data_IF_032301743443
#
_entry.id   IF_032301743443
#
_cell.length_a   1.000
_cell.length_b   1.000
_cell.length_c   1.000
_cell.angle_alpha   90.00
_cell.angle_beta   90.00
_cell.angle_gamma   90.00
#
_symmetry.space_group_name_H-M   'P 1'
#
loop_
_entity.id
_entity.type
_entity.pdbx_description
1 polymer ?
#
# COMPACT_ATOMS: atom_id res chain seq x y z
N UNK A 1 -12.96 -18.07 11.04
CA UNK A 1 -14.25 -17.11 11.98
C UNK A 1 -14.04 -16.22 12.30
N UNK A 2 -12.65 -15.79 12.05
CA UNK A 2 -12.56 -14.28 12.14
C UNK A 2 -13.13 -12.88 11.03
N UNK A 3 -14.28 -13.76 9.84
CA UNK A 3 -14.34 -13.00 9.25
C UNK A 3 -16.37 -12.35 9.57
N UNK A 4 -17.08 -13.07 10.11
CA UNK A 4 -18.31 -12.87 10.61
C UNK A 4 -18.64 -11.82 11.53
N UNK A 5 -17.60 -11.57 12.64
CA UNK A 5 -17.67 -10.22 13.63
C UNK A 5 -17.37 -8.92 13.00
N UNK A 6 -17.24 -8.74 11.88
CA UNK A 6 -17.09 -7.65 11.37
C UNK A 6 -18.01 -7.19 10.87
N UNK A 7 -19.03 -8.05 10.42
CA UNK A 7 -20.73 -7.24 9.51
C UNK A 7 -21.78 -6.89 10.32
N UNK A 8 -21.59 -6.94 11.91
CA UNK A 8 -22.59 -6.91 12.96
C UNK A 8 -22.31 -5.60 13.62
N UNK A 9 -21.73 -4.53 13.25
CA UNK A 9 -21.21 -3.62 14.10
C UNK A 9 -21.67 -2.17 13.56
N UNK A 10 -22.31 -1.28 14.12
CA UNK A 10 -22.56 -0.16 13.25
C UNK A 10 -21.23 0.58 13.10
N UNK A 11 -21.17 1.28 12.04
CA UNK A 11 -19.96 2.19 11.40
C UNK A 11 -19.83 3.32 12.03
N UNK A 12 -20.23 3.60 12.97
CA UNK A 12 -20.01 4.78 14.26
C UNK A 12 -18.70 4.16 14.77
N UNK A 13 -18.50 3.22 15.08
CA UNK A 13 -17.46 2.53 15.61
C UNK A 13 -15.86 2.22 15.00
N UNK A 14 -16.33 2.16 13.87
CA UNK A 14 -15.00 1.57 12.55
C UNK A 14 -13.96 2.84 12.75
N UNK A 15 -13.85 3.63 13.49
CA UNK A 15 -12.90 4.53 13.82
C UNK A 15 -12.01 4.22 14.94
N UNK A 16 -12.41 3.91 15.82
CA UNK A 16 -12.00 2.86 17.09
C UNK A 16 -11.29 1.54 16.50
N UNK A 17 -11.64 1.08 16.08
CA UNK A 17 -11.27 -0.25 15.91
C UNK A 17 -10.43 -0.14 14.72
N UNK A 18 -10.05 0.58 13.71
CA UNK A 18 -9.50 1.03 12.80
C UNK A 18 -7.56 1.55 13.28
N UNK A 19 -8.18 2.32 14.37
CA UNK A 19 -6.78 3.21 15.30
C UNK A 19 -6.28 1.88 16.08
N UNK A 20 -7.08 1.01 16.61
CA UNK A 20 -6.51 -0.01 16.89
C UNK A 20 -5.57 -0.68 16.11
N UNK A 21 -5.98 -1.41 14.89
CA UNK A 21 -5.76 -2.12 13.98
C UNK A 21 -4.56 -1.52 13.36
N UNK A 22 -3.93 -0.47 13.14
CA UNK A 22 -3.14 0.53 12.65
C UNK A 22 -1.95 1.00 13.47
N UNK A 23 -2.46 0.92 15.17
CA UNK A 23 -1.31 0.58 16.29
C UNK A 23 -0.63 -0.69 16.24
N UNK A 24 -1.68 -1.88 16.07
CA UNK A 24 -1.29 -3.00 15.64
C UNK A 24 -0.29 -3.18 14.63
N UNK A 25 -0.84 -3.05 13.61
CA UNK A 25 0.01 -3.10 12.38
C UNK A 25 1.64 -2.28 12.22
N UNK A 26 1.29 -0.87 13.19
CA UNK A 26 2.59 -0.29 13.38
C UNK A 26 3.79 -0.81 14.21
N UNK A 27 2.64 -1.62 15.23
CA UNK A 27 3.70 -2.58 15.97
C UNK A 27 4.34 -3.51 15.27
N UNK A 28 3.77 -4.50 14.87
CA UNK A 28 3.67 -5.71 14.14
C UNK A 28 4.61 -5.81 13.18
N UNK A 29 4.75 -4.84 12.25
CA UNK A 29 4.88 -4.84 10.84
C UNK A 29 6.30 -5.14 10.40
N UNK A 30 6.98 -6.01 11.59
CA UNK A 30 8.20 -6.22 11.19
C UNK A 30 8.54 -7.89 11.14
N UNK A 31 7.21 -8.22 11.82
CA UNK A 31 7.03 -9.74 11.96
C UNK A 31 6.15 -10.69 11.17
N UNK A 32 5.04 -10.05 10.65
CA UNK A 32 4.03 -10.90 9.49
C UNK A 32 3.54 -9.92 8.95
N UNK A 33 4.25 -9.50 7.67
CA UNK A 33 4.19 -8.10 6.23
C UNK A 33 2.92 -8.81 5.95
N UNK A 34 2.70 -9.48 5.66
CA UNK A 34 1.37 -9.99 4.60
C UNK A 34 -0.11 -9.67 5.00
N UNK A 35 -0.15 -9.82 6.66
CA UNK A 35 -1.34 -9.49 7.57
C UNK A 35 -1.67 -8.11 7.71
N UNK A 36 -0.07 -7.52 7.83
CA UNK A 36 -0.50 -6.03 7.85
C UNK A 36 -0.78 -5.40 6.96
N UNK A 37 0.07 -5.52 5.32
CA UNK A 37 -0.16 -5.08 4.24
C UNK A 37 -2.19 -5.58 4.19
N UNK A 38 -2.50 -6.77 4.08
CA UNK A 38 -4.09 -7.01 4.20
C UNK A 38 -5.13 -6.07 4.99
N UNK A 39 -4.58 -5.51 6.51
CA UNK A 39 -5.41 -5.01 7.34
C UNK A 39 -5.80 -3.09 6.11
N UNK A 40 -4.64 -2.86 6.24
CA UNK A 40 -4.31 -1.37 5.52
C UNK A 40 -5.19 -1.44 3.84
N UNK A 41 -4.78 -2.74 3.11
CA UNK A 41 -5.74 -2.75 2.05
C UNK A 41 -7.16 -2.82 2.30
N UNK A 42 -7.63 -3.03 3.23
CA UNK A 42 -8.76 -3.10 3.91
C UNK A 42 -9.14 -1.50 4.32
N UNK A 43 -8.24 -1.24 5.07
CA UNK A 43 -8.50 0.57 5.75
C UNK A 43 -8.66 1.36 4.62
N UNK A 44 -7.92 1.47 3.75
CA UNK A 44 -7.90 2.16 2.60
C UNK A 44 -9.14 1.88 1.76
N UNK A 45 -9.89 1.00 1.21
CA UNK A 45 -11.09 0.83 0.95
C UNK A 45 -11.96 1.46 0.97
N UNK A 46 -12.18 1.56 2.71
CA UNK A 46 -13.00 2.40 3.52
C UNK A 46 -12.70 3.60 3.78
N UNK A 47 -11.50 4.60 4.13
CA UNK A 47 -10.91 5.73 3.82
C UNK A 47 -9.80 5.93 3.01
N UNK A 48 -10.17 6.39 1.66
CA UNK A 48 -9.61 6.61 0.50
C UNK A 48 -8.47 8.02 0.83
N UNK A 49 -9.24 8.85 1.36
CA UNK A 49 -8.72 9.95 2.28
C UNK A 49 -6.85 10.07 2.65
N UNK A 50 -6.63 8.21 3.60
CA UNK A 50 -5.91 7.96 3.95
C UNK A 50 -4.68 7.33 3.31
N UNK A 51 -4.62 7.16 2.29
CA UNK A 51 -3.85 6.43 1.26
C UNK A 51 -2.48 6.55 1.48
N UNK A 52 -2.11 7.72 1.70
CA UNK A 52 -0.77 8.50 2.64
C UNK A 52 -0.27 7.47 3.57
N UNK A 53 -1.00 7.16 4.62
CA UNK A 53 -0.45 6.60 5.70
C UNK A 53 -0.26 5.43 5.20
N UNK A 54 -0.64 4.32 4.43
CA UNK A 54 -0.84 3.15 3.80
C UNK A 54 0.88 3.19 2.88
N UNK A 55 0.69 4.32 2.14
CA UNK A 55 2.15 4.09 1.26
C UNK A 55 3.65 4.62 2.56
N UNK A 56 3.32 5.58 3.52
CA UNK A 56 4.28 5.42 4.89
C UNK A 56 5.12 4.28 5.27
N UNK A 57 3.70 3.21 5.47
CA UNK A 57 3.74 2.18 5.73
C UNK A 57 4.85 0.89 5.54
N UNK A 58 4.25 1.43 4.37
CA UNK A 58 4.85 0.34 2.84
C UNK A 58 6.66 0.34 3.04
N UNK A 59 6.70 2.11 2.49
CA UNK A 59 7.73 2.38 2.64
C UNK A 59 8.92 1.99 3.95
N UNK A 60 8.56 2.20 4.66
CA UNK A 60 9.09 1.75 5.91
C UNK A 60 9.57 0.22 6.48
N UNK A 61 8.55 -0.49 6.02
CA UNK A 61 8.75 -1.93 5.99
C UNK A 61 9.73 -2.49 4.70
N UNK A 62 9.91 -1.39 3.57
CA UNK A 62 10.69 -1.91 2.66
C UNK A 62 10.20 -2.35 1.77
N UNK A 63 8.73 -2.53 1.39
CA UNK A 63 7.99 -3.22 0.11
C UNK A 63 7.13 -1.77 -0.88
N UNK A 64 8.82 -1.42 -1.09
CA UNK A 64 8.77 -0.38 -2.18
C UNK A 64 7.70 -0.61 -3.79
N UNK A 65 8.20 -1.97 -3.74
CA UNK A 65 7.35 -2.05 -5.20
C UNK A 65 5.89 -1.90 -5.53
N UNK A 66 5.12 -2.53 -4.08
CA UNK A 66 3.57 -2.19 -3.93
C UNK A 66 3.59 -0.55 -3.19
N UNK A 67 4.66 -0.11 -2.71
CA UNK A 67 4.12 1.82 -2.26
C UNK A 67 4.63 2.10 -3.95
N UNK A 68 5.25 2.00 -4.68
CA UNK A 68 4.95 2.39 -6.16
C UNK A 68 3.99 2.31 -6.95
N UNK A 69 3.37 0.92 -6.91
CA UNK A 69 1.73 0.68 -7.58
C UNK A 69 0.79 1.40 -6.95
N UNK A 70 0.57 1.43 -5.79
CA UNK A 70 -0.24 2.39 -4.50
C UNK A 70 -0.30 3.47 -5.46
N UNK A 71 1.09 4.60 -4.64
CA UNK A 71 1.19 5.41 -5.32
C UNK A 71 0.81 6.29 -6.95
N UNK A 72 1.23 5.29 -7.74
CA UNK A 72 0.52 5.40 -9.63
C UNK A 72 -0.85 5.47 -9.28
N UNK A 73 -1.72 4.81 -8.63
CA UNK A 73 -3.40 4.79 -8.59
C UNK A 73 -3.71 5.30 -8.15
N UNK A 74 -3.37 6.31 -6.94
CA UNK A 74 -3.07 7.32 -6.28
C UNK A 74 -3.11 8.60 -7.43
N UNK A 75 -1.98 8.79 -8.08
CA UNK A 75 -1.89 10.12 -8.84
C UNK A 75 -2.75 9.99 -9.74
N UNK A 76 -3.18 8.86 -10.58
CA UNK A 76 -4.14 8.19 -11.72
C UNK A 76 -5.45 9.29 -11.23
N UNK A 77 -6.23 8.68 -10.08
CA UNK A 77 -7.20 9.44 -9.62
C UNK A 77 -7.00 10.82 -9.42
N UNK A 78 -7.87 11.32 -10.37
CA UNK A 78 -8.18 12.59 -10.90
C UNK A 78 -8.70 13.76 -9.04
N UNK A 79 -9.85 13.04 -8.39
CA UNK A 79 -10.78 13.02 -7.19
C UNK A 79 -9.81 13.18 -6.28
N UNK A 80 -8.69 12.57 -6.11
CA UNK A 80 -7.65 12.22 -4.43
C UNK A 80 -7.70 13.78 -3.99
N UNK A 81 -7.90 13.58 -2.92
CA UNK A 81 -7.77 15.11 -1.84
C UNK A 81 -6.95 14.48 -0.82
N UNK A 82 -5.72 14.96 -0.51
CA UNK A 82 -4.73 14.44 0.13
C UNK A 82 -5.19 14.84 1.57
N UNK A 83 -5.47 14.38 2.56
CA UNK A 83 -5.77 14.86 3.63
C UNK A 83 -4.26 15.33 4.67
N UNK A 84 -3.19 14.78 4.10
CA UNK A 84 -1.68 15.96 4.53
C UNK A 84 -1.86 16.60 4.30
N UNK A 85 -2.72 17.45 2.97
CA UNK A 85 -2.72 18.47 1.87
C UNK A 85 -1.27 18.92 1.42
N UNK A 86 -0.84 16.96 0.67
CA UNK A 86 0.03 17.31 -0.65
C UNK A 86 -0.19 17.45 -1.85
N UNK A 87 0.21 18.41 -2.32
CA UNK A 87 0.21 18.37 -3.85
C UNK A 87 0.24 17.28 -4.46
N UNK A 88 -0.35 16.97 -5.58
CA UNK A 88 -0.11 16.29 -6.81
C UNK A 88 1.02 16.00 -6.94
N UNK A 89 1.38 16.97 -7.35
CA UNK A 89 3.56 17.43 -7.29
C UNK A 89 3.70 16.51 -6.75
N UNK A 90 4.11 16.71 -5.89
CA UNK A 90 4.78 16.52 -4.78
C UNK A 90 4.64 14.69 -4.01
N UNK A 91 3.41 14.15 -4.92
CA UNK A 91 3.39 12.66 -4.64
C UNK A 91 3.80 12.23 -6.07
N UNK A 92 4.02 12.78 -7.28
CA UNK A 92 4.94 12.36 -7.90
C UNK A 92 6.02 12.27 -8.25
N UNK A 93 6.83 13.67 -7.13
CA UNK A 93 8.36 13.50 -6.99
C UNK A 93 8.48 12.44 -5.85
N UNK A 94 7.56 11.97 -4.96
CA UNK A 94 7.61 10.68 -3.87
C UNK A 94 7.98 9.65 -5.14
N UNK A 95 6.90 9.39 -5.48
CA UNK A 95 7.04 8.02 -6.59
C UNK A 95 8.33 7.90 -7.18
N UNK A 96 8.78 9.22 -7.87
CA UNK A 96 10.63 9.31 -8.85
C UNK A 96 10.98 8.71 -7.71
N UNK A 97 11.65 9.27 -6.79
CA UNK A 97 12.53 9.11 -5.39
C UNK A 97 12.29 7.78 -5.17
N UNK A 98 11.34 7.19 -4.92
CA UNK A 98 11.08 5.56 -4.83
C UNK A 98 11.63 4.85 -5.67
N UNK A 99 10.89 4.61 -7.20
CA UNK A 99 11.71 4.63 -8.44
C UNK A 99 13.36 4.42 -8.52
N UNK A 100 14.00 5.45 -8.78
CA UNK A 100 15.24 5.83 -8.52
C UNK A 100 15.64 5.28 -7.33
N UNK A 101 15.98 5.37 -6.02
CA UNK A 101 16.04 4.62 -4.95
C UNK A 101 16.09 3.08 -4.95
N UNK A 102 15.00 2.33 -5.79
CA UNK A 102 14.84 0.94 -5.87
C UNK A 102 14.70 0.60 -7.68
N UNK A 103 16.38 0.68 -8.43
CA UNK A 103 15.85 0.50 -9.88
C UNK A 103 16.19 -0.96 -10.05
N UNK A 104 16.26 -2.14 -9.27
CA UNK A 104 17.02 -3.37 -9.35
C UNK A 104 15.88 -3.94 -9.14
N UNK A 105 15.00 -4.28 -8.34
CA UNK A 105 13.52 -4.79 -8.28
C UNK A 105 12.97 -4.79 -9.95
N UNK A 106 12.56 -3.62 -10.98
CA UNK A 106 11.89 -3.68 -11.85
C UNK A 106 12.63 -4.45 -13.07
N UNK A 107 13.96 -4.45 -12.86
CA UNK A 107 14.54 -5.13 -13.51
C UNK A 107 14.84 -6.83 -13.71
N UNK A 108 14.66 -6.88 -12.03
CA UNK A 108 14.58 -8.77 -11.51
C UNK A 108 12.99 -9.04 -12.16
N UNK A 109 12.29 -8.40 -11.79
CA UNK A 109 10.82 -8.82 -12.42
C UNK A 109 10.64 -8.79 -13.99
N UNK A 110 11.13 -7.92 -14.41
CA UNK A 110 11.27 -7.85 -15.81
C UNK A 110 12.06 -9.36 -16.39
N UNK A 111 13.11 -9.33 -16.00
CA UNK A 111 14.37 -10.56 -16.37
C UNK A 111 13.28 -11.87 -16.13
N UNK A 112 12.95 -11.91 -14.98
CA UNK A 112 12.23 -13.05 -14.61
C UNK A 112 10.84 -13.82 -15.58
N UNK A 113 10.16 -12.47 -15.91
CA UNK A 113 8.81 -12.79 -16.69
C UNK A 113 9.69 -13.00 -18.09
N UNK A 114 10.28 -12.36 -18.58
CA UNK A 114 11.39 -12.71 -19.71
C UNK A 114 11.42 -13.89 -20.12
N UNK A 115 12.26 -14.35 -18.79
CA UNK A 115 13.03 -15.85 -18.90
C UNK A 115 11.91 -16.94 -18.90
N UNK A 116 10.91 -16.61 -17.75
CA UNK A 116 9.40 -17.90 -18.16
C UNK A 116 9.34 -17.73 -19.52
N UNK A 117 9.38 -16.86 -20.42
CA UNK A 117 8.02 -16.87 -21.59
C UNK A 117 9.08 -17.54 -22.77
N UNK A 118 10.45 -17.02 -22.63
CA UNK A 118 11.19 -17.94 -23.41
C UNK A 118 11.26 -19.34 -23.19
N UNK A 119 11.17 -19.96 -22.03
CA UNK A 119 11.02 -21.05 -21.72
C UNK A 119 10.01 -21.92 -22.18
N UNK A 120 8.94 -21.30 -22.69
CA UNK A 120 7.49 -21.85 -22.98
C UNK A 120 8.22 -22.04 -24.64
N UNK A 121 8.83 -21.77 -24.90
CA UNK A 121 9.61 -21.28 -26.58
C UNK A 121 9.82 -23.04 -26.63
N UNK A 122 10.56 -23.52 -25.89
CA UNK A 122 11.06 -25.11 -25.75
C UNK A 122 10.41 -26.19 -25.68
#
# INVERSE_FOLDING_TARGET
MLLTGLKALPITQHDRIWNLYLRFADRHGHKINETCVRIYRRYVKFAPDDMERFVNFLIQHGNANEAAVVLSEIINDDSFMSREGKSKFQLWNQLCNLLVKNPLDYIAESRSYYSSRNSSLY
#
